data_IF_756665370508
#
_entry.id   IF_756665370508
#
_cell.length_a   1.000
_cell.length_b   1.000
_cell.length_c   1.000
_cell.angle_alpha   90.00
_cell.angle_beta   90.00
_cell.angle_gamma   90.00
#
_symmetry.space_group_name_H-M   'P 1'
#
loop_
_entity.id
_entity.type
_entity.pdbx_description
1 polymer ?
#
# COMPACT_ATOMS: atom_id res chain seq x y z
N UNK A 1 9.95 36.84 -45.44
CA UNK A 1 9.11 35.52 -45.27
C UNK A 1 8.84 35.40 -43.81
N UNK A 2 8.64 35.85 -42.57
CA UNK A 2 8.21 35.49 -41.48
C UNK A 2 7.54 34.57 -41.53
N UNK A 3 7.87 33.34 -40.73
CA UNK A 3 7.22 31.90 -40.02
C UNK A 3 6.95 32.12 -38.68
N UNK A 4 6.17 32.88 -38.04
CA UNK A 4 5.54 32.27 -36.49
C UNK A 4 5.00 31.22 -36.60
N UNK A 5 5.41 30.19 -35.80
CA UNK A 5 4.90 29.34 -34.64
C UNK A 5 5.68 29.11 -33.34
N UNK A 6 4.92 29.83 -32.53
CA UNK A 6 4.77 29.63 -30.81
C UNK A 6 4.16 28.62 -30.37
N UNK A 7 3.73 28.17 -29.38
CA UNK A 7 2.90 27.09 -28.25
C UNK A 7 3.43 25.97 -28.28
N UNK A 8 3.68 25.38 -27.56
CA UNK A 8 3.80 23.91 -26.70
C UNK A 8 3.57 24.38 -25.14
N UNK A 9 2.75 24.54 -24.91
CA UNK A 9 1.59 25.01 -23.90
C UNK A 9 2.21 24.28 -22.14
N UNK A 10 3.71 24.65 -21.44
CA UNK A 10 3.52 24.13 -20.64
C UNK A 10 2.48 24.32 -19.75
N UNK A 11 1.60 22.99 -19.43
CA UNK A 11 0.53 23.25 -18.72
C UNK A 11 1.03 23.38 -16.90
N UNK A 12 0.52 24.21 -16.31
CA UNK A 12 0.67 24.37 -14.95
C UNK A 12 0.65 22.73 -14.40
N UNK A 13 1.39 22.34 -13.64
CA UNK A 13 1.39 20.88 -12.76
C UNK A 13 0.06 22.22 -11.34
N UNK A 14 -0.58 22.15 -11.50
CA UNK A 14 -1.55 22.08 -10.46
C UNK A 14 -1.25 21.23 -9.14
N UNK A 15 -0.96 21.36 -8.47
CA UNK A 15 -0.84 20.99 -7.07
C UNK A 15 -1.76 20.22 -6.44
N UNK A 16 -2.55 19.23 -7.40
CA UNK A 16 -3.80 18.84 -6.33
C UNK A 16 -3.06 18.02 -5.68
N UNK A 17 -3.42 18.91 -4.18
CA UNK A 17 -3.36 17.14 -3.33
C UNK A 17 -4.27 15.84 -3.43
N UNK A 18 -3.28 14.83 -2.92
CA UNK A 18 -3.94 13.34 -3.35
C UNK A 18 -5.20 13.40 -2.41
N UNK A 19 -6.44 13.38 -2.93
CA UNK A 19 -7.66 13.48 -2.15
C UNK A 19 -7.56 11.32 -1.22
N UNK A 20 -7.96 11.62 0.10
CA UNK A 20 -7.64 10.29 0.47
C UNK A 20 -8.03 9.18 -0.26
N UNK A 21 -9.41 9.43 -0.81
CA UNK A 21 -10.20 8.58 -1.52
C UNK A 21 -9.05 7.53 -2.71
N UNK A 22 -8.09 8.77 -3.52
CA UNK A 22 -7.36 8.28 -4.78
C UNK A 22 -5.81 7.51 -3.38
N UNK A 23 -5.70 7.96 -2.64
CA UNK A 23 -4.89 7.14 -2.06
C UNK A 23 -5.22 5.74 -1.46
N UNK A 24 -6.51 5.41 -0.81
CA UNK A 24 -7.14 3.97 -0.84
C UNK A 24 -7.45 3.43 -1.79
N UNK A 25 -7.77 4.02 -2.97
CA UNK A 25 -7.78 2.96 -4.53
C UNK A 25 -6.62 2.62 -4.58
N UNK A 26 -5.16 3.05 -4.39
CA UNK A 26 -4.43 2.61 -4.65
C UNK A 26 -3.83 1.60 -3.64
N UNK A 27 -4.01 1.52 -2.69
CA UNK A 27 -3.97 0.34 -1.57
C UNK A 27 -4.95 -0.56 -1.92
N UNK A 28 -6.10 -0.14 -2.26
CA UNK A 28 -6.88 -1.56 -2.25
C UNK A 28 -6.55 -1.96 -3.84
N UNK A 29 -6.12 -1.89 -4.98
CA UNK A 29 -5.58 -2.03 -5.67
C UNK A 29 -4.41 -3.47 -5.73
N UNK A 30 -3.74 -3.01 -4.78
CA UNK A 30 -2.58 -3.51 -4.28
C UNK A 30 -3.00 -4.63 -3.13
N UNK A 31 -3.92 -4.38 -2.40
CA UNK A 31 -4.58 -5.43 -1.64
C UNK A 31 -5.31 -6.94 -2.45
N UNK A 32 -5.68 -6.08 -3.54
CA UNK A 32 -6.73 -7.50 -4.33
C UNK A 32 -5.86 -8.17 -5.09
N UNK A 33 -4.32 -7.51 -5.12
CA UNK A 33 -3.16 -8.52 -6.17
C UNK A 33 -3.27 -10.00 -5.62
N UNK A 34 -3.07 -10.97 -6.26
CA UNK A 34 -3.19 -12.72 -6.02
C UNK A 34 -2.16 -12.71 -5.69
N UNK A 35 -0.85 -12.16 -6.52
CA UNK A 35 0.49 -12.04 -5.94
C UNK A 35 1.04 -10.90 -5.41
N UNK A 36 2.45 -10.96 -4.57
CA UNK A 36 3.51 -9.79 -3.96
C UNK A 36 4.02 -8.93 -4.97
N UNK A 37 3.58 -7.84 -4.83
CA UNK A 37 3.93 -6.69 -5.84
C UNK A 37 5.41 -6.20 -4.76
N UNK A 38 6.30 -6.96 -5.35
CA UNK A 38 7.99 -6.83 -5.21
C UNK A 38 8.41 -5.36 -5.76
N UNK A 39 8.23 -4.53 -6.86
CA UNK A 39 8.65 -3.61 -7.36
C UNK A 39 7.56 -2.25 -7.63
N UNK A 40 8.14 -1.25 -7.52
CA UNK A 40 6.82 -0.05 -7.51
C UNK A 40 6.88 -0.06 -9.22
N UNK A 41 7.34 -0.47 -9.98
CA UNK A 41 7.06 -0.40 -11.09
C UNK A 41 5.48 -1.16 -11.56
N UNK A 42 5.89 -2.97 -11.08
CA UNK A 42 4.44 -3.94 -10.87
C UNK A 42 3.33 -3.29 -10.25
N UNK A 43 3.89 -2.15 -9.40
CA UNK A 43 2.41 -1.86 -8.69
C UNK A 43 1.94 -0.42 -9.43
N UNK A 44 2.58 -0.01 -10.02
CA UNK A 44 2.32 0.52 -11.06
C UNK A 44 1.23 0.48 -12.22
N UNK A 45 1.74 -0.63 -12.90
CA UNK A 45 1.28 -1.30 -13.61
C UNK A 45 -0.07 -1.86 -13.43
N UNK A 46 -0.45 -2.61 -12.22
CA UNK A 46 -1.36 -2.87 -11.68
C UNK A 46 -2.45 -1.83 -11.14
N UNK A 47 -1.87 -0.89 -10.91
CA UNK A 47 -3.11 0.70 -10.70
C UNK A 47 -2.93 1.01 -12.24
N UNK A 48 -3.10 0.93 -13.24
CA UNK A 48 -3.04 1.26 -14.69
C UNK A 48 -2.17 2.34 -14.88
N UNK A 49 -1.26 2.77 -14.26
CA UNK A 49 -0.46 4.05 -14.71
C UNK A 49 1.26 3.76 -14.61
N UNK A 50 1.41 4.64 -15.10
CA UNK A 50 3.18 4.41 -15.11
C UNK A 50 4.08 4.73 -13.85
N UNK A 51 5.45 4.36 -13.98
CA UNK A 51 6.29 4.05 -12.57
C UNK A 51 6.62 5.53 -12.01
N UNK A 52 6.16 6.83 -12.98
CA UNK A 52 6.73 7.77 -12.88
C UNK A 52 5.60 8.57 -12.37
N UNK A 53 4.18 7.93 -12.79
CA UNK A 53 2.90 8.59 -11.86
C UNK A 53 3.22 7.96 -10.51
N UNK A 54 3.05 7.27 -10.40
CA UNK A 54 2.93 6.50 -9.35
C UNK A 54 4.12 6.86 -8.04
N UNK A 55 5.36 7.28 -8.22
CA UNK A 55 6.27 8.12 -7.92
C UNK A 55 5.75 9.54 -7.71
N UNK A 56 5.35 9.91 -8.23
CA UNK A 56 5.12 11.74 -8.31
C UNK A 56 3.59 10.92 -7.51
N UNK A 57 2.95 10.47 -7.32
CA UNK A 57 1.81 10.32 -5.94
C UNK A 57 2.15 10.06 -5.15
N UNK A 58 2.88 9.33 -4.53
CA UNK A 58 3.58 8.62 -3.45
C UNK A 58 4.51 10.03 -2.88
N UNK A 59 5.43 10.70 -3.50
CA UNK A 59 6.00 12.10 -3.25
C UNK A 59 4.64 12.86 -2.66
N UNK A 60 3.83 13.30 -3.75
CA UNK A 60 2.45 14.25 -3.29
C UNK A 60 2.02 14.09 -1.85
N UNK A 61 1.77 12.56 -1.80
CA UNK A 61 1.42 12.28 -0.22
C UNK A 61 2.63 12.28 1.08
N UNK A 62 4.05 12.62 0.53
CA UNK A 62 5.07 12.64 1.61
C UNK A 62 5.70 11.29 2.27
N UNK A 63 5.17 10.04 1.15
CA UNK A 63 5.96 8.98 1.51
C UNK A 63 6.74 8.52 0.44
N UNK A 64 8.07 8.10 0.37
CA UNK A 64 8.53 7.35 -1.04
C UNK A 64 7.87 6.30 -1.22
N UNK A 65 7.97 6.35 -2.50
CA UNK A 65 6.80 5.08 -3.65
C UNK A 65 7.81 3.58 -3.12
N UNK A 66 8.89 3.33 -2.81
CA UNK A 66 9.19 1.92 -2.15
C UNK A 66 8.96 2.18 -0.51
N UNK A 67 9.07 2.79 0.17
CA UNK A 67 8.21 2.84 1.47
C UNK A 67 7.30 2.49 1.33
N UNK A 68 6.26 3.22 0.90
CA UNK A 68 4.30 3.12 0.58
C UNK A 68 4.52 1.56 -0.50
N UNK A 69 5.16 1.11 -0.89
CA UNK A 69 5.26 -0.15 -1.41
C UNK A 69 5.40 -1.46 -0.55
N UNK A 70 6.36 -1.27 0.48
CA UNK A 70 6.99 -2.16 1.52
C UNK A 70 5.76 -2.25 2.59
N UNK A 71 4.66 -0.99 2.72
CA UNK A 71 3.69 -0.70 3.66
C UNK A 71 2.51 -1.85 3.23
N UNK A 72 2.42 -1.55 1.58
CA UNK A 72 1.30 -2.38 1.01
C UNK A 72 1.75 -3.88 1.00
N UNK A 73 2.92 -4.32 0.88
CA UNK A 73 3.22 -6.08 0.69
C UNK A 73 2.83 -6.40 2.19
N UNK A 74 3.47 -5.68 2.90
CA UNK A 74 3.10 -6.00 4.20
C UNK A 74 1.58 -6.05 4.81
N UNK A 75 0.97 -5.21 4.53
CA UNK A 75 -0.87 -5.22 5.00
C UNK A 75 -1.16 -6.17 4.21
N UNK A 76 -1.19 -6.61 2.79
CA UNK A 76 -1.65 -7.18 2.12
C UNK A 76 -1.16 -9.26 2.60
N UNK A 77 -0.03 -9.24 3.17
CA UNK A 77 0.31 -10.98 3.59
C UNK A 77 -0.46 -10.69 4.92
N UNK A 78 -0.48 -9.79 5.93
CA UNK A 78 -1.19 -9.85 6.82
C UNK A 78 -2.91 -10.14 6.39
N UNK A 79 -3.55 -9.63 6.00
CA UNK A 79 -5.09 -9.83 5.46
C UNK A 79 -4.74 -11.45 4.51
N UNK A 80 -4.05 -12.07 3.80
CA UNK A 80 -4.03 -13.41 3.37
C UNK A 80 -3.65 -14.32 4.32
N UNK A 81 -2.55 -13.60 5.60
CA UNK A 81 -2.67 -14.48 7.07
C UNK A 81 -4.11 -14.59 7.72
N UNK A 82 -4.82 -13.49 8.15
CA UNK A 82 -6.02 -13.16 8.43
C UNK A 82 -7.44 -13.56 7.31
N UNK A 83 -7.29 -14.28 6.32
CA UNK A 83 -8.46 -14.78 5.60
C UNK A 83 -8.16 -16.03 5.37
N UNK A 84 -6.84 -17.17 5.30
CA UNK A 84 -6.42 -17.89 4.80
C UNK A 84 -5.31 -18.46 5.89
N UNK A 85 -4.74 -18.36 6.94
CA UNK A 85 -4.33 -18.92 7.99
C UNK A 85 -2.57 -18.52 7.75
N UNK A 86 -1.57 -19.53 8.37
CA UNK A 86 -0.41 -19.46 7.83
C UNK A 86 0.93 -18.67 8.22
N UNK A 87 2.15 -18.15 7.81
CA UNK A 87 2.80 -17.21 8.19
C UNK A 87 2.87 -16.07 7.05
N UNK A 88 2.99 -14.85 7.67
CA UNK A 88 3.66 -14.25 6.96
C UNK A 88 4.27 -13.97 5.95
N UNK A 89 5.55 -14.97 5.91
CA UNK A 89 6.70 -15.36 4.75
C UNK A 89 5.70 -16.63 3.72
N UNK A 90 4.81 -16.93 3.97
CA UNK A 90 4.34 -17.43 2.99
C UNK A 90 3.36 -16.33 1.99
N UNK A 91 3.02 -15.55 2.05
CA UNK A 91 2.55 -14.14 1.07
C UNK A 91 3.34 -13.35 0.73
N UNK A 92 4.94 -13.08 1.48
CA UNK A 92 5.76 -12.31 0.59
C UNK A 92 6.62 -13.01 0.07
N UNK A 93 7.18 -12.34 -1.19
CA UNK A 93 8.29 -12.85 -2.10
C UNK A 93 9.27 -12.53 -1.75
N UNK A 94 10.22 -13.12 -0.68
CA UNK A 94 11.14 -12.63 0.20
C UNK A 94 11.91 -14.16 0.08
N UNK A 95 13.31 -14.17 -0.19
CA UNK A 95 13.69 -15.85 -0.64
C UNK A 95 14.98 -15.54 0.78
N UNK A 96 15.22 -14.51 1.64
CA UNK A 96 15.59 -14.09 2.53
C UNK A 96 15.54 -13.87 3.49
N UNK A 97 15.36 -14.01 4.98
CA UNK A 97 15.00 -13.78 6.35
C UNK A 97 16.04 -12.56 6.68
N UNK A 98 16.88 -12.26 5.52
CA UNK A 98 17.31 -10.24 6.11
C UNK A 98 16.65 -9.68 5.00
N UNK A 99 16.11 -10.05 4.08
CA UNK A 99 15.17 -8.42 3.53
C UNK A 99 14.00 -8.55 4.31
N UNK A 100 13.46 -9.68 4.80
CA UNK A 100 12.46 -9.69 5.45
C UNK A 100 11.95 -8.96 6.82
N UNK A 101 13.46 -9.15 7.53
CA UNK A 101 13.88 -8.33 8.47
C UNK A 101 13.73 -6.67 8.28
N UNK A 102 14.15 -6.41 7.19
CA UNK A 102 14.60 -5.19 6.74
C UNK A 102 13.00 -4.19 6.09
N UNK A 103 12.74 -4.99 5.25
CA UNK A 103 10.94 -4.65 5.12
C UNK A 103 10.01 -5.03 6.51
N UNK A 104 10.12 -5.37 7.28
CA UNK A 104 9.36 -5.06 8.43
C UNK A 104 9.48 -3.96 9.01
N UNK A 105 11.42 -3.65 9.34
CA UNK A 105 11.86 -2.30 10.32
C UNK A 105 10.94 -0.99 9.33
N UNK A 106 10.95 -1.15 8.12
CA UNK A 106 11.28 0.05 6.94
C UNK A 106 9.66 0.27 7.29
N UNK A 107 8.76 -0.70 7.46
CA UNK A 107 6.98 -0.23 7.69
C UNK A 107 7.01 0.24 9.10
N UNK A 108 8.03 0.24 10.54
CA UNK A 108 7.85 0.57 11.39
C UNK A 108 7.06 -0.04 12.55
N UNK A 109 7.87 -1.30 12.38
CA UNK A 109 7.06 -2.37 13.15
C UNK A 109 7.78 -2.71 14.63
N UNK A 110 6.89 -1.72 15.36
CA UNK A 110 7.58 -2.21 16.92
C UNK A 110 6.16 -2.71 17.37
N UNK A 111 5.86 -3.79 18.10
CA UNK A 111 4.70 -4.28 18.16
C UNK A 111 4.44 -6.01 18.19
N UNK A 112 3.34 -6.56 18.84
CA UNK A 112 3.33 -7.81 19.03
C UNK A 112 4.14 -8.76 17.97
N UNK A 113 4.83 -9.84 17.87
CA UNK A 113 5.29 -10.73 17.14
C UNK A 113 3.96 -11.39 15.87
N UNK A 114 2.74 -11.08 16.00
CA UNK A 114 1.99 -11.50 15.24
C UNK A 114 0.78 -9.96 14.73
N UNK A 115 0.49 -9.04 14.93
CA UNK A 115 -0.29 -8.22 15.20
C UNK A 115 -1.63 -8.36 13.73
N UNK A 116 -2.75 -7.95 14.04
CA UNK A 116 -3.90 -7.78 13.20
C UNK A 116 -3.43 -6.92 12.11
N UNK A 117 -4.28 -6.95 11.21
CA UNK A 117 -4.42 -5.70 10.17
C UNK A 117 -4.53 -4.60 10.74
N UNK A 118 -5.68 -4.33 11.50
CA UNK A 118 -5.88 -2.96 11.89
C UNK A 118 -4.94 -2.57 12.67
N UNK A 119 -4.15 -3.16 14.05
CA UNK A 119 -3.47 -3.19 14.60
C UNK A 119 -2.08 -2.83 14.14
N UNK A 120 -1.24 -3.54 12.97
CA UNK A 120 -0.61 -2.92 11.59
C UNK A 120 -0.94 -1.69 11.44
N UNK A 121 -1.90 -1.38 10.84
CA UNK A 121 -2.28 0.04 10.39
C UNK A 121 -2.41 0.78 11.06
N UNK A 122 -2.69 0.87 12.66
CA UNK A 122 -2.66 1.28 13.68
C UNK A 122 -0.79 1.98 14.21
N UNK A 123 -0.43 1.18 14.56
CA UNK A 123 0.78 1.53 14.71
C UNK A 123 2.25 1.74 13.38
N UNK A 124 1.85 1.54 12.06
CA UNK A 124 2.68 1.87 11.25
C UNK A 124 3.19 3.48 11.07
N UNK A 125 4.11 4.03 11.06
CA UNK A 125 4.62 5.19 10.85
C UNK A 125 5.38 5.63 9.78
N UNK A 126 4.91 4.94 8.86
CA UNK A 126 5.06 5.27 6.97
C UNK A 126 4.22 6.51 6.30
N UNK A 127 2.92 5.75 6.92
CA UNK A 127 1.80 7.20 6.03
C UNK A 127 1.43 8.02 7.68
N UNK A 128 1.61 9.51 7.26
CA UNK A 128 1.55 10.52 8.05
C UNK A 128 -0.28 10.71 7.81
N UNK A 129 -0.62 10.86 7.02
CA UNK A 129 -1.60 11.30 6.33
C UNK A 129 -2.84 10.74 7.33
N UNK A 130 -3.52 11.26 8.35
CA UNK A 130 -4.30 10.69 8.86
C UNK A 130 -5.51 10.58 8.87
N UNK A 131 -6.49 10.96 7.77
CA UNK A 131 -7.29 11.08 7.21
C UNK A 131 -7.38 9.61 5.95
N UNK A 132 -6.18 9.58 5.70
CA UNK A 132 -5.76 8.42 4.49
C UNK A 132 -5.67 7.17 5.49
N UNK A 133 -5.40 6.95 6.56
CA UNK A 133 -5.47 6.10 7.50
C UNK A 133 -6.68 5.73 8.44
N UNK A 134 -7.29 6.47 8.35
CA UNK A 134 -8.72 6.69 8.87
C UNK A 134 -9.86 5.78 7.73
N UNK A 135 -9.49 6.49 6.17
CA UNK A 135 -10.10 5.24 5.74
C UNK A 135 -9.74 4.22 5.15
N UNK A 136 -8.48 3.92 5.33
CA UNK A 136 -7.93 2.53 4.91
C UNK A 136 -8.52 1.90 6.43
N UNK A 137 -9.01 2.22 7.54
CA UNK A 137 -9.47 1.10 8.45
C UNK A 137 -10.73 1.07 8.41
N UNK A 138 -11.54 2.12 7.57
CA UNK A 138 -12.64 1.80 7.46
C UNK A 138 -12.94 0.67 6.04
N UNK A 139 -12.47 0.91 5.41
CA UNK A 139 -12.30 -0.67 4.08
C UNK A 139 -11.46 -1.50 4.99
N UNK A 140 -10.53 -1.95 5.41
CA UNK A 140 -9.88 -3.27 6.33
C UNK A 140 -10.79 -3.68 7.44
N UNK A 141 -11.93 -2.86 8.54
CA UNK A 141 -12.77 -3.33 9.12
C UNK A 141 -13.19 -4.34 9.15
N UNK A 142 -14.48 -4.62 7.58
CA UNK A 142 -15.07 -5.34 7.25
C UNK A 142 -14.33 -6.55 6.76
N UNK A 143 -13.44 -6.36 6.24
CA UNK A 143 -11.94 -7.39 5.77
C UNK A 143 -11.84 -8.55 6.73
N UNK A 144 -11.60 -7.69 8.39
CA UNK A 144 -10.71 -8.76 9.15
C UNK A 144 -11.89 -8.90 9.89
N UNK A 145 -13.41 -8.71 9.56
CA UNK A 145 -14.28 -9.20 10.60
C UNK A 145 -15.13 -10.86 10.59
N UNK A 146 -14.55 -10.90 9.31
CA UNK A 146 -15.49 -12.34 8.38
C UNK A 146 -14.80 -13.53 9.37
N UNK A 147 -13.73 -13.47 10.89
CA UNK A 147 -13.15 -14.56 11.16
C UNK A 147 -14.06 -14.33 12.73
N UNK A 148 -15.41 -13.98 12.98
CA UNK A 148 -15.75 -14.42 14.26
C UNK A 148 -17.01 -15.50 14.07
N UNK A 149 -17.86 -15.86 13.58
CA UNK A 149 -19.06 -17.42 13.14
C UNK A 149 -18.40 -18.52 12.41
N UNK A 150 -17.63 -18.99 12.77
CA UNK A 150 -17.14 -20.20 12.29
C UNK A 150 -16.66 -20.74 13.63
N UNK A 151 -17.01 -21.48 14.88
CA UNK A 151 -17.04 -22.27 16.05
C UNK A 151 -17.38 -23.57 15.45
N UNK A 152 -16.20 -24.45 16.04
CA UNK A 152 -16.82 -25.98 15.61
C UNK A 152 -18.25 -26.34 16.19
N UNK A 153 -18.49 -26.90 14.79
CA UNK A 153 -20.04 -27.94 15.26
C UNK A 153 -19.32 -29.20 15.92
N UNK A 154 -19.20 -29.58 16.78
CA UNK A 154 -19.12 -30.76 17.60
C UNK A 154 -20.36 -31.17 17.83
#
# INVERSE_FOLDING_TARGET
MAVHRAFGKRRGVQSRSIQPSDGVALVGLALSCAYDLTTVGAWAREAGMCETQLRLRCRIAGVPAKVSLDFVRVLRAGLCREVRGGALTDYLDVGDPRTMRRLLARVGRSGPDNPTVLEYVSAQRVIRDVALIEELKKVLTPMATFRHHDGPHH
#
